data_IF_724672410528
#
_entry.id   IF_724672410528
#
_cell.length_a   1.000
_cell.length_b   1.000
_cell.length_c   1.000
_cell.angle_alpha   90.00
_cell.angle_beta   90.00
_cell.angle_gamma   90.00
#
_symmetry.space_group_name_H-M   'P 1'
#
loop_
_entity.id
_entity.type
_entity.pdbx_description
1 polymer ?
#
# COMPACT_ATOMS: atom_id res chain seq x y z
N UNK A 1 20.77 8.25 7.17
CA UNK A 1 19.77 7.93 7.78
C UNK A 1 18.82 7.19 7.23
N UNK A 2 17.51 6.74 7.61
CA UNK A 2 16.73 5.78 7.00
C UNK A 2 15.72 6.80 6.17
N UNK A 3 15.69 8.29 6.81
CA UNK A 3 14.50 8.63 5.63
C UNK A 3 15.17 9.94 5.16
N UNK A 4 16.41 9.71 4.65
CA UNK A 4 17.61 11.01 4.59
C UNK A 4 17.56 12.16 5.36
N UNK A 5 18.62 12.89 5.67
CA UNK A 5 18.35 14.21 6.97
C UNK A 5 17.88 15.08 5.91
N UNK A 6 17.73 15.13 4.97
CA UNK A 6 17.26 17.04 4.57
C UNK A 6 15.30 16.58 4.90
N UNK A 7 15.16 14.95 4.43
CA UNK A 7 13.41 15.35 4.22
C UNK A 7 13.20 14.30 5.31
N UNK A 8 14.07 14.64 6.73
CA UNK A 8 13.59 13.58 7.91
C UNK A 8 12.50 14.91 8.38
N UNK A 9 12.18 16.11 8.77
CA UNK A 9 11.45 16.85 9.32
C UNK A 9 9.78 16.33 8.54
N UNK A 10 10.19 16.28 7.11
CA UNK A 10 9.25 16.08 5.80
C UNK A 10 8.31 14.51 6.12
N UNK A 11 9.34 13.42 6.71
CA UNK A 11 9.04 12.20 6.86
C UNK A 11 8.22 12.35 8.28
N UNK A 12 8.77 12.93 9.42
CA UNK A 12 7.61 13.18 10.22
C UNK A 12 6.29 13.68 10.03
N UNK A 13 6.49 14.72 9.30
CA UNK A 13 4.70 15.55 9.08
C UNK A 13 3.92 14.16 8.26
N UNK A 14 4.77 13.87 7.53
CA UNK A 14 4.02 12.55 6.52
C UNK A 14 3.42 11.07 7.44
N UNK A 15 4.27 10.63 8.27
CA UNK A 15 3.71 10.09 9.58
C UNK A 15 2.95 10.38 9.97
N UNK A 16 2.66 11.38 10.80
CA UNK A 16 1.54 11.98 11.53
C UNK A 16 0.39 12.24 10.23
N UNK A 17 0.35 12.68 9.14
CA UNK A 17 -0.43 12.39 8.36
C UNK A 17 -0.97 10.90 8.08
N UNK A 18 0.03 10.30 7.78
CA UNK A 18 -0.61 8.50 8.10
C UNK A 18 -1.26 8.37 9.51
N UNK A 19 -0.93 8.84 10.64
CA UNK A 19 -1.41 8.69 11.36
C UNK A 19 -2.73 9.06 12.06
N UNK A 20 -3.12 10.16 11.37
CA UNK A 20 -4.04 10.74 11.19
C UNK A 20 -5.73 9.81 11.01
N UNK A 21 -4.94 9.30 9.25
CA UNK A 21 -5.51 8.55 8.46
C UNK A 21 -6.10 7.23 9.40
N UNK A 22 -5.07 6.63 10.02
CA UNK A 22 -4.91 5.78 10.78
C UNK A 22 -6.27 5.47 11.70
N UNK A 23 -6.38 6.63 12.56
CA UNK A 23 -7.21 7.17 13.96
C UNK A 23 -8.53 7.20 13.11
N UNK A 24 -8.80 7.80 12.12
CA UNK A 24 -10.09 8.17 11.38
C UNK A 24 -10.30 6.28 10.63
N UNK A 25 -9.81 5.68 10.50
CA UNK A 25 -10.21 4.18 9.61
C UNK A 25 -10.24 3.08 10.65
N UNK A 26 -9.38 3.41 12.39
CA UNK A 26 -9.90 2.40 13.29
C UNK A 26 -11.32 2.69 13.80
N UNK A 27 -11.77 4.14 13.70
CA UNK A 27 -13.58 4.58 13.91
C UNK A 27 -14.20 3.78 13.10
N UNK A 28 -13.92 4.00 12.02
CA UNK A 28 -14.92 2.78 10.75
C UNK A 28 -14.69 1.46 10.95
N UNK A 29 -13.66 1.09 11.10
CA UNK A 29 -13.15 -0.38 11.09
C UNK A 29 -13.79 -1.62 11.51
N UNK A 30 -14.66 -0.72 12.93
CA UNK A 30 -15.71 -1.22 13.91
C UNK A 30 -17.27 -1.49 12.89
N UNK A 31 -17.40 -1.24 11.80
CA UNK A 31 -18.44 -1.15 11.29
C UNK A 31 -17.77 -2.15 9.70
N UNK A 32 -16.93 -2.31 9.58
CA UNK A 32 -16.87 -3.30 8.63
C UNK A 32 -17.40 -4.70 8.32
N UNK A 33 -18.38 -5.19 7.74
CA UNK A 33 -19.39 -5.79 7.37
C UNK A 33 -18.54 -7.54 7.02
N UNK A 34 -17.17 -7.09 6.50
CA UNK A 34 -16.56 -8.11 5.73
C UNK A 34 -15.26 -8.00 6.23
N UNK A 35 -14.33 -9.70 6.26
CA UNK A 35 -13.01 -9.76 7.01
C UNK A 35 -11.98 -9.05 5.99
N UNK A 36 -12.42 -8.77 5.12
CA UNK A 36 -11.44 -8.32 4.20
C UNK A 36 -11.39 -6.82 3.80
N UNK A 37 -12.26 -6.63 4.37
CA UNK A 37 -12.59 -4.92 4.05
C UNK A 37 -10.80 -3.97 4.38
N UNK A 38 -10.84 -4.46 5.72
CA UNK A 38 -8.99 -4.31 5.97
C UNK A 38 -7.91 -4.21 4.99
N UNK A 39 -8.38 -5.30 4.29
CA UNK A 39 -7.12 -5.48 3.28
C UNK A 39 -6.96 -4.75 2.10
N UNK A 40 -8.68 -4.67 1.86
CA UNK A 40 -8.80 -3.47 0.82
C UNK A 40 -8.74 -2.18 0.89
N UNK A 41 -8.75 -1.67 2.15
CA UNK A 41 -8.20 -0.47 2.81
C UNK A 41 -6.75 -0.20 2.47
N UNK A 42 -6.02 -1.24 3.09
CA UNK A 42 -4.55 -1.07 3.03
C UNK A 42 -4.12 -1.02 1.59
N UNK A 43 -4.51 -1.86 0.41
CA UNK A 43 -4.12 -1.73 -0.95
C UNK A 43 -4.52 -0.48 -1.74
N UNK A 44 -5.59 0.19 -1.35
CA UNK A 44 -6.01 1.44 -2.30
C UNK A 44 -5.02 2.71 -0.95
N UNK A 45 -5.14 2.56 0.30
CA UNK A 45 -3.93 3.48 0.92
C UNK A 45 -2.71 3.12 0.23
N UNK A 46 -2.27 2.35 0.04
CA UNK A 46 -0.89 2.30 -0.67
C UNK A 46 -0.90 2.43 -1.52
N UNK A 47 -1.40 1.96 -2.83
CA UNK A 47 -1.52 2.33 -4.63
C UNK A 47 -1.90 3.82 -4.51
N UNK A 48 -2.31 4.64 -3.62
CA UNK A 48 -2.99 5.75 -3.89
C UNK A 48 -1.64 6.46 -3.49
N UNK A 49 -0.64 5.52 -1.87
CA UNK A 49 0.32 6.80 -1.58
C UNK A 49 1.45 6.24 -2.54
N UNK A 50 1.63 5.86 -3.37
CA UNK A 50 2.25 4.95 -4.60
C UNK A 50 1.91 5.92 -5.69
N UNK A 51 0.86 6.25 -6.12
CA UNK A 51 0.68 7.13 -7.13
C UNK A 51 1.12 8.72 -6.66
N UNK A 52 0.70 8.97 -5.43
CA UNK A 52 1.05 10.41 -4.90
C UNK A 52 2.49 10.70 -5.35
N UNK A 53 3.60 9.82 -4.98
CA UNK A 53 4.77 10.41 -5.70
C UNK A 53 4.91 9.53 -7.27
N UNK A 54 4.30 10.25 -7.96
CA UNK A 54 4.28 9.81 -9.56
C UNK A 54 4.61 8.02 -10.12
N UNK A 55 5.26 7.12 -9.55
CA UNK A 55 5.05 5.97 -9.40
C UNK A 55 4.43 5.38 -10.73
N UNK A 56 4.72 5.46 -11.95
CA UNK A 56 4.09 4.04 -13.10
C UNK A 56 3.76 3.09 -12.30
N UNK A 57 2.85 2.24 -12.89
CA UNK A 57 2.67 0.23 -13.00
C UNK A 57 3.70 -0.22 -12.87
N UNK A 58 4.51 0.10 -13.50
CA UNK A 58 6.29 -0.71 -14.12
C UNK A 58 7.10 0.01 -12.87
N UNK A 59 7.16 0.70 -12.46
CA UNK A 59 7.88 1.08 -10.95
C UNK A 59 6.87 0.49 -9.81
N UNK A 60 5.57 0.54 -9.42
CA UNK A 60 5.36 -0.23 -8.67
C UNK A 60 5.38 -1.25 -8.52
N UNK A 61 5.45 -2.25 -9.91
CA UNK A 61 5.78 -4.23 -9.96
C UNK A 61 7.10 -4.09 -9.98
N UNK A 62 7.64 -3.20 -10.08
CA UNK A 62 9.54 -3.27 -9.65
C UNK A 62 9.82 -3.27 -8.00
N UNK A 63 9.09 -2.18 -7.53
CA UNK A 63 8.77 -2.04 -6.13
C UNK A 63 8.24 -3.11 -5.36
N UNK A 64 7.48 -3.76 -5.74
CA UNK A 64 6.50 -5.14 -5.17
C UNK A 64 7.04 -6.62 -5.30
N UNK A 65 7.97 -6.23 -6.41
CA UNK A 65 8.55 -7.54 -6.68
C UNK A 65 9.61 -7.69 -5.72
N UNK A 66 10.65 -6.41 -5.14
CA UNK A 66 11.41 -6.70 -4.50
C UNK A 66 10.97 -6.61 -3.00
N UNK A 67 9.90 -6.33 -2.68
CA UNK A 67 9.58 -6.64 -1.07
C UNK A 67 8.98 -7.82 -1.12
N UNK A 68 7.90 -8.38 -1.89
CA UNK A 68 7.28 -9.90 -1.68
C UNK A 68 8.59 -11.01 -1.96
N UNK A 69 10.12 -10.60 -2.91
CA UNK A 69 10.63 -11.41 -2.75
C UNK A 69 11.76 -12.11 -1.30
N UNK A 70 11.89 -10.60 -0.95
CA UNK A 70 12.33 -10.39 0.38
C UNK A 70 11.59 -11.15 1.70
N UNK A 71 10.15 -10.99 1.71
CA UNK A 71 9.66 -11.84 2.36
C UNK A 71 9.51 -13.05 2.37
N UNK A 72 9.24 -14.00 0.90
CA UNK A 72 9.08 -15.21 0.74
C UNK A 72 10.51 -15.89 0.75
N UNK A 73 11.77 -15.31 0.65
CA UNK A 73 12.99 -15.92 1.75
C UNK A 73 12.74 -16.07 3.32
N UNK A 74 12.48 -14.60 3.65
CA UNK A 74 11.66 -14.53 5.18
C UNK A 74 11.26 -15.64 5.70
N UNK A 75 10.10 -15.76 5.11
CA UNK A 75 8.86 -17.16 5.61
C UNK A 75 9.15 -18.42 4.80
N UNK A 76 10.48 -18.75 4.54
CA UNK A 76 10.87 -19.90 4.00
C UNK A 76 9.15 -20.56 2.89
N UNK A 77 9.19 -19.54 2.25
CA UNK A 77 8.13 -19.94 1.61
C UNK A 77 7.90 -21.03 0.46
N UNK A 78 7.24 -22.07 1.25
CA UNK A 78 6.94 -23.27 0.79
C UNK A 78 6.30 -23.48 -0.31
N UNK A 79 5.81 -24.61 -0.78
CA UNK A 79 4.55 -24.91 -2.21
C UNK A 79 3.38 -25.01 -1.27
N UNK A 80 2.73 -24.93 0.03
CA UNK A 80 1.50 -24.35 0.95
C UNK A 80 1.81 -23.14 0.81
N UNK A 81 2.04 -22.18 1.60
CA UNK A 81 1.95 -21.00 1.58
C UNK A 81 1.67 -20.45 0.25
N UNK A 82 2.30 -20.71 -0.79
CA UNK A 82 1.80 -20.47 -2.35
C UNK A 82 0.99 -20.36 -2.42
N UNK A 83 0.76 -21.66 -2.58
CA UNK A 83 -1.04 -22.26 -2.51
C UNK A 83 -2.11 -21.02 -1.91
N UNK A 84 -1.52 -20.57 -0.76
CA UNK A 84 -2.68 -20.63 0.25
C UNK A 84 -3.22 -19.31 -0.35
N UNK A 85 -2.29 -17.92 -0.81
CA UNK A 85 -1.67 -16.74 -1.14
C UNK A 85 -2.50 -16.70 -2.88
N UNK A 86 -1.87 -17.41 -3.23
CA UNK A 86 -2.71 -17.78 -4.54
C UNK A 86 -4.37 -18.23 -4.47
N UNK A 87 -4.81 -18.84 -3.62
CA UNK A 87 -6.47 -19.03 -3.56
C UNK A 87 -6.88 -17.66 -2.88
N UNK A 88 -6.16 -17.06 -1.88
CA UNK A 88 -6.30 -16.15 -1.25
C UNK A 88 -6.54 -15.12 -2.13
N UNK A 89 -5.70 -14.80 -3.29
CA UNK A 89 -6.04 -13.59 -4.24
C UNK A 89 -6.75 -14.00 -5.56
N UNK A 90 -7.00 -15.26 -5.72
CA UNK A 90 -8.00 -15.37 -6.55
C UNK A 90 -9.53 -14.88 -5.63
N UNK A 91 -9.60 -15.22 -4.50
CA UNK A 91 -10.94 -14.98 -3.95
C UNK A 91 -11.07 -13.61 -4.18
N UNK A 92 -10.29 -12.67 -3.48
CA UNK A 92 -10.10 -11.13 -3.31
C UNK A 92 -10.14 -10.06 -4.35
N UNK A 93 -9.61 -10.78 -5.90
CA UNK A 93 -9.09 -10.53 -7.02
C UNK A 93 -10.06 -8.88 -6.94
N UNK A 94 -11.27 -9.69 -7.43
CA UNK A 94 -12.17 -8.54 -8.17
C UNK A 94 -12.84 -7.78 -7.11
N UNK A 95 -12.73 -7.48 -5.92
CA UNK A 95 -12.85 -6.97 -4.91
C UNK A 95 -11.94 -5.73 -5.21
N UNK A 96 -10.97 -6.20 -4.74
CA UNK A 96 -9.43 -5.58 -5.00
C UNK A 96 -9.42 -4.42 -5.79
N UNK A 97 -9.59 -5.29 -7.11
CA UNK A 97 -9.59 -4.55 -8.51
C UNK A 97 -10.67 -3.60 -8.53
N UNK A 98 -12.06 -3.57 -7.97
CA UNK A 98 -12.84 -2.62 -7.86
C UNK A 98 -12.38 -1.58 -6.98
N UNK A 99 -11.81 -1.36 -6.23
CA UNK A 99 -11.35 -0.46 -5.10
C UNK A 99 -10.05 0.00 -5.66
N UNK A 100 -9.12 -0.40 -6.51
CA UNK A 100 -7.94 -0.10 -7.16
C UNK A 100 -8.28 0.82 -7.94
N UNK A 101 -9.13 -0.07 -8.60
CA UNK A 101 -9.93 1.24 -10.07
C UNK A 101 -10.87 2.55 -9.33
N UNK A 102 -11.18 2.56 -7.95
CA UNK A 102 -11.90 3.70 -7.80
C UNK A 102 -13.35 3.21 -8.07
N UNK A 103 -14.17 2.25 -8.32
CA UNK A 103 -14.78 1.78 -8.79
C UNK A 103 -16.28 1.57 -7.01
N UNK A 104 -15.90 1.47 -6.53
CA UNK A 104 -16.15 1.76 -5.16
C UNK A 104 -16.46 2.40 -4.46
N UNK A 105 -16.13 3.64 -4.62
CA UNK A 105 -16.09 5.01 -4.10
C UNK A 105 -17.62 5.77 -3.81
N UNK A 106 -18.09 5.26 -4.64
CA UNK A 106 -19.60 5.27 -4.59
C UNK A 106 -20.41 4.68 -2.72
N UNK A 107 -20.48 3.32 -2.81
CA UNK A 107 -20.32 2.26 -2.42
C UNK A 107 -19.26 2.10 -0.95
N UNK A 108 -18.35 2.52 -0.43
CA UNK A 108 -17.28 2.67 0.42
C UNK A 108 -16.92 4.60 0.43
N UNK A 109 -17.77 5.25 0.41
CA UNK A 109 -17.14 6.49 0.32
C UNK A 109 -16.37 6.80 1.63
N UNK A 110 -16.30 6.33 3.04
CA UNK A 110 -16.17 6.44 4.14
C UNK A 110 -14.64 6.35 3.52
N UNK A 111 -14.17 5.26 3.80
CA UNK A 111 -12.78 4.82 3.35
C UNK A 111 -12.15 5.84 2.02
N UNK A 112 -12.68 5.81 0.62
CA UNK A 112 -12.05 7.10 0.17
C UNK A 112 -12.12 8.17 0.45
N UNK A 113 -13.05 8.81 0.98
CA UNK A 113 -12.66 9.76 1.66
C UNK A 113 -11.63 9.97 2.40
N UNK A 114 -11.02 9.37 3.83
CA UNK A 114 -10.15 9.14 4.77
C UNK A 114 -8.73 9.03 3.93
N UNK A 115 -9.07 8.38 2.68
CA UNK A 115 -7.80 8.11 2.04
C UNK A 115 -7.28 9.57 1.42
N UNK A 116 -8.32 9.67 0.69
CA UNK A 116 -8.13 11.08 -0.46
C UNK A 116 -7.59 12.34 0.71
N UNK A 117 -8.37 12.04 1.73
CA UNK A 117 -8.02 13.42 2.87
C UNK A 117 -6.59 13.44 2.76
N UNK A 118 -6.31 12.51 3.32
CA UNK A 118 -4.82 11.95 3.66
C UNK A 118 -3.78 12.54 2.48
N UNK A 119 -4.25 11.98 1.21
CA UNK A 119 -3.55 12.59 0.39
C UNK A 119 -3.63 14.06 -0.13
N UNK A 120 -4.99 14.33 -0.53
CA UNK A 120 -4.46 15.53 -0.71
C UNK A 120 -3.79 16.91 0.62
N UNK A 121 -3.79 16.50 1.82
CA UNK A 121 -3.06 16.94 2.60
C UNK A 121 -1.49 16.70 2.53
N UNK A 122 -1.20 16.13 2.16
CA UNK A 122 0.04 15.41 1.84
C UNK A 122 0.68 16.03 0.57
N UNK A 123 0.12 16.32 -0.92
CA UNK A 123 0.31 16.76 -1.91
C UNK A 123 1.78 17.71 -1.61
N UNK A 124 1.48 18.83 -0.81
CA UNK A 124 2.74 19.92 -1.13
C UNK A 124 3.94 19.26 -0.19
N UNK A 125 3.61 18.97 0.56
CA UNK A 125 5.04 18.03 1.62
C UNK A 125 5.60 16.98 0.38
N UNK A 126 4.78 15.83 -0.17
CA UNK A 126 5.34 14.85 -1.28
C UNK A 126 6.25 15.67 -2.74
N UNK A 127 5.89 16.69 -3.00
CA UNK A 127 6.44 17.61 -3.74
C UNK A 127 7.99 17.70 -3.51
N UNK A 128 7.73 18.42 -1.78
CA UNK A 128 9.02 19.17 -1.02
C UNK A 128 9.64 17.75 -0.79
N UNK A 129 9.57 16.88 -0.40
CA UNK A 129 10.21 15.24 -0.49
C UNK A 129 10.72 14.89 -1.63
N UNK A 130 9.97 15.29 -2.78
CA UNK A 130 10.68 14.30 -3.78
C UNK A 130 11.80 15.46 -4.59
N UNK A 131 11.71 16.89 -4.01
CA UNK A 131 13.01 17.90 -4.64
C UNK A 131 14.73 17.80 -3.45
N UNK A 132 13.99 17.09 -2.45
CA UNK A 132 15.12 17.09 -1.11
C UNK A 132 15.34 15.70 -0.95
N UNK A 133 15.25 14.49 -1.85
CA UNK A 133 15.20 13.41 -1.10
C UNK A 133 16.96 13.00 -1.67
N UNK A 134 17.44 12.17 -0.60
CA UNK A 134 18.91 11.89 -0.35
C UNK A 134 18.89 10.68 -0.94
N UNK A 135 18.00 9.37 -1.00
CA UNK A 135 18.04 8.04 -0.42
C UNK A 135 17.03 7.79 -1.80
N UNK A 136 17.29 6.36 -2.15
CA UNK A 136 16.29 5.82 -3.49
C UNK A 136 14.94 5.99 -3.33
N UNK A 137 13.90 6.43 -3.67
CA UNK A 137 12.75 6.27 -3.49
C UNK A 137 12.14 5.31 -3.32
N UNK A 138 12.57 4.22 -3.93
CA UNK A 138 12.34 3.07 -3.36
C UNK A 138 12.50 2.39 -1.89
N UNK A 139 13.43 2.84 -1.03
CA UNK A 139 13.98 2.88 -0.36
C UNK A 139 13.15 3.26 0.96
N UNK A 140 12.10 4.68 0.71
CA UNK A 140 11.84 5.77 1.26
C UNK A 140 10.71 5.06 1.36
N UNK A 141 9.93 5.12 0.09
CA UNK A 141 8.77 4.35 0.03
C UNK A 141 8.33 3.09 0.69
N UNK A 142 9.17 1.99 0.37
CA UNK A 142 9.50 0.87 1.68
C UNK A 142 9.41 1.16 3.19
N UNK A 143 9.68 2.07 3.39
CA UNK A 143 9.89 2.09 5.09
C UNK A 143 8.80 3.39 5.04
N UNK A 144 7.94 3.86 4.79
CA UNK A 144 6.81 4.83 4.71
C UNK A 144 5.82 3.39 5.07
N UNK A 145 5.38 2.62 4.36
CA UNK A 145 4.62 1.71 3.84
C UNK A 145 4.74 0.20 4.93
N UNK A 146 5.73 0.00 5.50
CA UNK A 146 6.13 -0.69 6.58
C UNK A 146 5.72 -0.29 7.43
N UNK A 147 5.77 1.66 7.74
CA UNK A 147 4.90 1.77 9.06
C UNK A 147 3.65 2.14 8.68
N UNK A 148 3.05 2.40 7.74
CA UNK A 148 1.66 2.29 7.32
C UNK A 148 1.00 1.07 7.78
N UNK A 149 1.46 0.02 7.54
CA UNK A 149 1.01 -1.72 7.92
C UNK A 149 1.20 -1.66 9.35
N UNK A 150 2.28 -1.36 9.50
CA UNK A 150 2.88 -1.34 11.56
C UNK A 150 1.42 -0.39 12.45
N UNK A 151 1.08 0.29 12.18
CA UNK A 151 0.18 1.29 12.21
C UNK A 151 -1.38 0.91 12.49
N UNK A 152 -1.71 0.33 10.92
CA UNK A 152 -2.73 -0.44 11.01
C UNK A 152 -3.07 -1.54 11.05
N UNK A 153 -1.90 -2.36 11.67
CA UNK A 153 -2.31 -4.25 12.03
C UNK A 153 -1.24 -3.92 13.30
N UNK A 154 -2.38 -4.78 14.66
CA UNK A 154 -1.63 -4.69 15.98
C UNK A 154 -0.62 -5.92 15.63
N UNK A 155 -1.49 -6.81 15.56
CA UNK A 155 -0.82 -7.82 15.47
C UNK A 155 -0.31 -9.08 14.00
N UNK A 156 0.46 -9.87 13.59
CA UNK A 156 1.03 -10.36 12.74
C UNK A 156 1.63 -9.77 11.36
N UNK A 157 1.88 -7.88 11.68
CA UNK A 157 2.30 -7.07 10.82
C UNK A 157 3.24 -7.69 9.46
N UNK A 158 4.23 -8.58 9.66
CA UNK A 158 5.10 -9.11 8.51
C UNK A 158 4.59 -10.01 7.78
N UNK A 159 3.03 -10.85 8.51
CA UNK A 159 2.60 -11.58 7.47
C UNK A 159 1.28 -10.98 6.45
N UNK A 160 0.84 -9.75 7.11
CA UNK A 160 0.18 -8.47 6.40
C UNK A 160 0.92 -7.84 5.36
N UNK A 161 2.17 -7.75 5.68
CA UNK A 161 3.17 -6.91 4.44
C UNK A 161 3.31 -8.26 3.19
N UNK A 162 3.63 -9.40 4.13
CA UNK A 162 4.07 -10.09 2.97
C UNK A 162 2.65 -10.62 2.23
N UNK A 163 1.23 -10.80 2.73
CA UNK A 163 0.25 -10.79 1.91
C UNK A 163 -0.20 -9.46 1.20
N UNK A 164 -0.01 -8.31 1.72
CA UNK A 164 -0.51 -7.14 0.83
C UNK A 164 0.71 -6.81 -0.33
N UNK A 165 2.35 -6.97 -0.01
CA UNK A 165 3.32 -7.09 -1.35
C UNK A 165 3.02 -8.09 -2.18
N UNK A 166 2.71 -9.57 -1.98
CA UNK A 166 1.99 -10.25 -2.64
C UNK A 166 0.83 -10.31 -3.80
N UNK A 167 -0.03 -9.85 -3.27
CA UNK A 167 -0.93 -9.46 -4.08
C UNK A 167 -0.50 -7.82 -4.72
N UNK A 168 -0.71 -6.84 -4.76
CA UNK A 168 -0.11 -5.65 -5.31
C UNK A 168 0.68 -6.24 -6.57
N UNK A 169 1.74 -6.89 -6.21
CA UNK A 169 2.64 -7.36 -7.53
C UNK A 169 2.19 -7.77 -8.38
N UNK A 170 1.19 -9.02 -8.14
CA UNK A 170 0.09 -10.07 -9.10
C UNK A 170 -1.31 -8.84 -9.46
N UNK A 171 -1.45 -7.61 -8.66
CA UNK A 171 -2.29 -7.06 -9.15
C UNK A 171 -1.73 -6.30 -10.42
N UNK A 172 -0.12 -5.92 -10.21
CA UNK A 172 0.57 -4.60 -11.26
C UNK A 172 0.90 -5.24 -12.28
N UNK A 173 1.64 -6.45 -12.30
CA UNK A 173 1.83 -7.45 -13.25
C UNK A 173 0.74 -7.79 -14.52
N UNK A 174 -0.25 -8.22 -13.20
CA UNK A 174 -1.57 -8.59 -14.62
C UNK A 174 -1.51 -7.21 -15.88
N UNK A 175 -1.76 -5.64 -14.74
CA UNK A 175 -2.26 -4.71 -15.77
C UNK A 175 -1.15 -4.51 -16.56
N UNK A 176 -0.24 -4.38 -16.45
CA UNK A 176 1.12 -4.49 -17.40
C UNK A 176 1.10 -4.83 -18.31
N UNK A 177 0.58 -6.45 -18.15
CA UNK A 177 0.52 -7.52 -19.45
C UNK A 177 -0.69 -6.50 -20.15
N UNK A 178 -1.91 -6.36 -19.80
CA UNK A 178 -2.95 -6.18 -20.55
C UNK A 178 -2.66 -4.79 -20.85
N UNK A 179 -2.06 -3.50 -20.87
CA UNK A 179 -1.41 -2.46 -20.89
C UNK A 179 -0.39 -2.37 -22.22
N UNK A 180 0.20 -3.66 -22.46
CA UNK A 180 1.19 -3.99 -23.41
C UNK A 180 0.63 -5.24 -24.98
N UNK A 181 -0.74 -5.55 -24.07
CA UNK A 181 -1.78 -6.12 -24.94
C UNK A 181 -2.93 -5.51 -25.69
N UNK A 182 -2.51 -4.31 -25.54
CA UNK A 182 -3.72 -3.16 -26.37
C UNK A 182 -2.88 -2.44 -27.64
#
# INVERSE_FOLDING_TARGET
ERYGEKTMIDSESLFWHDSEMIIRYLTLKSSFEHNETPLLFSFTAIDTFLNSFGLSNSDKLSLMDKLQLAFKKEFDADKSLKKELDKHYRELFQEMQQFLLGKEDEDHPEIFNIIKAKDNKSKDLIDSINGKLQIPLSEFLCSHIHMMINRQYSSKQRMYELLIYDHLHRYYKMTEYRNIAL
#
